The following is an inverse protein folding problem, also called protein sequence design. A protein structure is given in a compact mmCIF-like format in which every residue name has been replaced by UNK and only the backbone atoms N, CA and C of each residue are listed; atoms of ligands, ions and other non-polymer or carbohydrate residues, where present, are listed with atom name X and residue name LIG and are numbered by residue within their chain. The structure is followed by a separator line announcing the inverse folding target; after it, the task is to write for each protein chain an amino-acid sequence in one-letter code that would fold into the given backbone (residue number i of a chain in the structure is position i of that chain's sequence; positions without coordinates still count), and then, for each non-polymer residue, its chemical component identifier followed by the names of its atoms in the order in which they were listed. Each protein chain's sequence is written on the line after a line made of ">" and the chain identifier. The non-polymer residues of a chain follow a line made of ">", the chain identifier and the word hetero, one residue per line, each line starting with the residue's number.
data_IF_637002770097
#
_entry.id   IF_637002770097
#
_cell.length_a   1.000
_cell.length_b   1.000
_cell.length_c   1.000
_cell.angle_alpha   90.00
_cell.angle_beta   90.00
_cell.angle_gamma   90.00
#
_symmetry.space_group_name_H-M   'P 1'
#
loop_
_entity.id
_entity.type
_entity.pdbx_description
1 polymer ?
#
# COMPACT_ATOMS: atom_id res chain seq x y z
N UNK A 1 -53.03 14.50 -18.45
CA UNK A 1 -52.86 14.86 -19.59
C UNK A 1 -51.27 15.90 -18.39
N UNK A 2 -51.78 17.01 -17.54
CA UNK A 2 -51.01 17.23 -16.90
C UNK A 2 -50.09 17.02 -15.88
N UNK A 3 -50.92 16.16 -15.46
CA UNK A 3 -49.85 15.39 -13.41
C UNK A 3 -48.89 14.67 -14.34
N UNK A 4 -48.55 14.06 -15.12
CA UNK A 4 -47.64 13.56 -16.20
C UNK A 4 -46.18 14.11 -16.49
N UNK A 5 -46.61 15.18 -16.82
CA UNK A 5 -45.80 16.39 -17.13
C UNK A 5 -44.72 16.70 -15.79
N UNK A 6 -46.04 16.95 -14.64
CA UNK A 6 -45.17 17.37 -13.32
C UNK A 6 -44.55 16.30 -13.16
N UNK A 7 -44.88 15.25 -13.02
CA UNK A 7 -44.07 14.33 -11.85
C UNK A 7 -42.42 14.00 -13.03
N UNK A 8 -42.69 13.89 -14.23
CA UNK A 8 -41.52 14.41 -15.39
C UNK A 8 -40.77 15.38 -14.64
N UNK A 9 -40.95 16.56 -14.84
CA UNK A 9 -40.37 17.58 -14.21
C UNK A 9 -39.68 17.73 -13.11
N UNK A 10 -40.64 16.75 -12.12
CA UNK A 10 -40.13 16.49 -10.83
C UNK A 10 -38.71 15.81 -11.07
N UNK A 11 -38.73 15.02 -11.40
CA UNK A 11 -37.92 13.90 -11.26
C UNK A 11 -36.88 14.66 -11.90
N UNK A 12 -36.80 15.04 -12.99
CA UNK A 12 -35.50 15.80 -13.98
C UNK A 12 -35.24 16.67 -13.01
N UNK A 13 -35.85 17.57 -12.40
CA UNK A 13 -35.37 18.53 -11.68
C UNK A 13 -34.37 18.10 -9.95
N UNK A 14 -34.75 16.99 -9.75
CA UNK A 14 -33.84 16.26 -8.92
C UNK A 14 -32.82 15.70 -9.04
N UNK A 15 -33.09 15.16 -10.59
CA UNK A 15 -31.91 14.37 -11.48
C UNK A 15 -30.61 14.73 -11.69
N UNK A 16 -30.80 15.98 -12.23
CA UNK A 16 -30.21 17.31 -12.75
C UNK A 16 -28.63 17.56 -11.92
N UNK A 17 -29.25 17.88 -10.16
CA UNK A 17 -27.84 18.36 -9.52
C UNK A 17 -26.94 17.06 -8.88
N UNK A 18 -27.81 15.82 -8.81
CA UNK A 18 -27.58 14.57 -8.38
C UNK A 18 -26.43 14.03 -9.99
N UNK A 19 -26.33 14.46 -10.80
CA UNK A 19 -25.90 14.14 -12.19
C UNK A 19 -24.07 14.73 -11.88
N UNK A 20 -24.82 16.42 -11.91
CA UNK A 20 -24.14 17.23 -12.07
C UNK A 20 -22.72 17.30 -11.02
N UNK A 21 -23.46 16.66 -9.40
CA UNK A 21 -22.48 16.57 -8.27
C UNK A 21 -21.69 14.92 -8.91
N UNK A 22 -22.15 14.29 -9.41
CA UNK A 22 -21.26 12.90 -9.43
C UNK A 22 -19.83 13.25 -10.78
N UNK A 23 -21.02 13.53 -12.12
CA UNK A 23 -19.43 14.34 -12.74
C UNK A 23 -18.66 14.75 -11.94
N UNK A 24 -18.96 15.63 -11.13
CA UNK A 24 -17.55 16.54 -10.58
C UNK A 24 -16.83 16.14 -10.00
N UNK A 25 -17.48 15.39 -8.97
CA UNK A 25 -17.33 14.23 -8.12
C UNK A 25 -15.49 13.49 -9.18
N UNK A 26 -16.41 12.78 -9.97
CA UNK A 26 -15.61 12.16 -11.23
C UNK A 26 -14.26 12.75 -11.72
N UNK A 27 -14.84 13.94 -11.92
CA UNK A 27 -13.65 14.86 -12.09
C UNK A 27 -12.63 15.28 -11.45
N UNK A 28 -13.02 15.63 -10.03
CA UNK A 28 -12.15 15.65 -8.92
C UNK A 28 -11.03 14.53 -8.65
N UNK A 29 -11.96 13.33 -8.76
CA UNK A 29 -11.18 12.26 -8.54
C UNK A 29 -10.13 11.47 -9.91
N UNK A 30 -10.53 12.04 -11.13
CA UNK A 30 -9.21 12.19 -12.55
C UNK A 30 -8.52 13.12 -12.02
N UNK A 31 -8.67 14.31 -11.78
CA UNK A 31 -7.66 15.20 -11.40
C UNK A 31 -6.53 14.75 -10.41
N UNK A 32 -6.82 14.56 -9.16
CA UNK A 32 -6.55 13.35 -7.88
C UNK A 32 -5.30 12.29 -8.81
N UNK A 33 -5.91 11.44 -9.59
CA UNK A 33 -5.33 10.78 -9.95
C UNK A 33 -3.85 11.02 -11.04
N UNK A 34 -4.05 11.98 -12.09
CA UNK A 34 -3.01 13.04 -12.65
C UNK A 34 -2.11 13.38 -11.62
N UNK A 35 -2.49 14.24 -10.76
CA UNK A 35 -1.74 14.45 -9.57
C UNK A 35 -0.96 13.98 -8.83
N UNK A 36 -1.88 12.34 -7.94
CA UNK A 36 -0.48 11.12 -7.43
C UNK A 36 0.34 10.87 -8.34
N UNK A 37 -0.62 10.77 -9.95
CA UNK A 37 0.55 10.20 -10.82
C UNK A 37 2.44 10.47 -11.13
N UNK A 38 2.17 12.18 -11.03
CA UNK A 38 3.00 13.21 -10.85
C UNK A 38 3.92 12.69 -9.41
N UNK A 39 2.93 12.69 -8.53
CA UNK A 39 3.94 12.65 -6.92
C UNK A 39 4.69 11.19 -7.35
N UNK A 40 4.23 10.05 -8.14
CA UNK A 40 4.96 8.93 -7.53
C UNK A 40 5.98 9.24 -8.89
N UNK A 41 5.72 9.75 -10.06
CA UNK A 41 6.99 9.78 -10.68
C UNK A 41 8.01 11.08 -10.58
N UNK A 42 7.71 11.94 -9.59
CA UNK A 42 9.09 12.94 -8.91
C UNK A 42 9.28 12.34 -7.73
N UNK A 43 9.12 11.19 -7.00
CA UNK A 43 9.63 10.19 -5.94
C UNK A 43 10.21 9.37 -5.91
N UNK A 44 9.74 8.99 -7.26
CA UNK A 44 10.85 7.93 -8.18
C UNK A 44 11.78 8.28 -8.83
N UNK A 45 12.08 9.50 -9.36
CA UNK A 45 12.95 10.16 -9.57
C UNK A 45 14.28 10.65 -9.17
N UNK A 46 13.89 10.68 -7.71
CA UNK A 46 14.57 11.78 -6.49
C UNK A 46 14.93 10.56 -6.03
N UNK A 47 14.30 9.14 -5.66
CA UNK A 47 15.23 7.98 -5.13
C UNK A 47 15.72 6.95 -5.94
N UNK A 48 16.27 7.63 -7.32
CA UNK A 48 16.72 6.27 -8.56
C UNK A 48 16.30 4.98 -8.60
N UNK A 49 14.74 5.05 -8.62
CA UNK A 49 14.53 3.74 -8.39
C UNK A 49 14.41 3.75 -10.39
N UNK A 50 14.26 2.27 -10.66
CA UNK A 50 13.68 1.67 -11.83
C UNK A 50 12.70 2.12 -12.26
N UNK A 51 12.91 2.43 -13.90
CA UNK A 51 11.68 3.29 -14.26
C UNK A 51 10.56 2.25 -13.96
N UNK A 52 10.55 1.56 -14.87
CA UNK A 52 9.78 -0.12 -14.35
C UNK A 52 9.14 0.07 -13.78
N UNK A 53 9.56 0.24 -12.02
CA UNK A 53 8.69 0.13 -10.67
C UNK A 53 8.20 1.46 -10.74
N UNK A 54 8.59 2.64 -11.39
CA UNK A 54 7.84 3.67 -11.06
C UNK A 54 6.82 3.60 -11.93
N UNK A 55 6.54 3.30 -13.21
CA UNK A 55 5.90 3.22 -14.18
C UNK A 55 4.60 2.25 -13.44
N UNK A 56 4.72 1.26 -13.00
CA UNK A 56 4.19 -0.06 -12.35
C UNK A 56 3.18 0.96 -10.94
N UNK A 57 3.97 1.68 -10.51
CA UNK A 57 3.43 2.39 -8.99
C UNK A 57 1.93 3.30 -9.76
N UNK A 58 2.61 3.53 -10.10
CA UNK A 58 2.12 5.72 -10.88
C UNK A 58 0.47 4.36 -11.44
N UNK A 59 0.39 3.32 -12.12
CA UNK A 59 -0.48 2.43 -12.95
C UNK A 59 -1.29 2.75 -12.07
N UNK A 60 -0.78 1.56 -10.50
CA UNK A 60 -1.56 0.87 -9.63
C UNK A 60 -2.30 1.75 -8.69
N UNK A 61 -1.65 3.15 -8.47
CA UNK A 61 -2.14 4.68 -7.68
C UNK A 61 -3.06 5.02 -8.35
N UNK A 62 -2.53 5.44 -10.07
CA UNK A 62 -3.73 5.74 -11.09
C UNK A 62 -5.34 5.39 -10.79
N UNK A 63 -5.00 3.45 -11.26
CA UNK A 63 -5.96 2.88 -11.47
C UNK A 63 -6.86 3.27 -10.02
N UNK A 64 -6.33 2.43 -8.88
CA UNK A 64 -7.27 2.53 -7.64
C UNK A 64 -7.62 3.96 -7.36
N UNK A 65 -7.14 4.99 -7.77
CA UNK A 65 -7.93 6.42 -7.26
C UNK A 65 -9.16 6.57 -8.50
N UNK A 66 -9.12 6.34 -9.51
CA UNK A 66 -10.04 6.29 -10.75
C UNK A 66 -11.48 5.27 -10.07
N UNK A 67 -11.12 4.11 -9.64
CA UNK A 67 -11.74 3.04 -9.03
C UNK A 67 -13.00 3.15 -7.87
N UNK A 68 -12.18 3.96 -7.24
CA UNK A 68 -12.50 4.26 -6.44
C UNK A 68 -13.63 6.14 -6.66
N UNK A 69 -12.78 6.83 -7.76
CA UNK A 69 -14.18 7.96 -8.33
C UNK A 69 -14.83 7.57 -8.73
N UNK A 70 -15.47 6.59 -9.59
CA UNK A 70 -16.07 6.31 -10.71
C UNK A 70 -17.28 5.15 -9.13
N UNK A 71 -16.56 5.09 -8.05
CA UNK A 71 -18.27 4.43 -7.04
C UNK A 71 -18.32 5.54 -6.63
N UNK A 72 -17.57 6.64 -6.33
CA UNK A 72 -18.27 7.84 -5.13
C UNK A 72 -19.04 8.37 -6.52
N UNK A 73 -18.57 8.59 -7.56
CA UNK A 73 -19.35 9.42 -8.34
C UNK A 73 -20.97 8.65 -8.95
N UNK A 74 -20.92 7.48 -9.27
CA UNK A 74 -22.02 6.38 -9.13
C UNK A 74 -23.03 6.68 -8.06
N UNK A 75 -22.40 6.61 -6.43
CA UNK A 75 -22.91 6.80 -5.29
C UNK A 75 -23.79 8.19 -4.94
N UNK A 76 -23.21 8.75 -5.18
CA UNK A 76 -23.59 10.46 -5.83
C UNK A 76 -24.68 10.53 -6.45
N UNK A 77 -24.94 9.76 -7.96
CA UNK A 77 -25.75 10.03 -8.70
C UNK A 77 -27.06 9.05 -7.93
N UNK A 78 -26.78 8.30 -7.40
CA UNK A 78 -28.29 7.86 -6.73
C UNK A 78 -27.98 6.05 -6.74
N UNK A 79 -26.98 5.53 -7.87
CA UNK A 79 -26.82 4.36 -7.46
C UNK A 79 -26.37 3.59 -6.44
N UNK A 80 -27.07 2.08 -6.58
CA UNK A 80 -26.46 1.63 -4.89
C UNK A 80 -25.50 0.96 -5.41
N UNK A 81 -24.19 1.35 -4.92
CA UNK A 81 -22.52 1.06 -4.76
C UNK A 81 -22.03 -0.08 -4.00
N UNK A 82 -22.94 -0.35 -2.67
CA UNK A 82 -22.94 -1.50 -1.98
C UNK A 82 -21.81 -2.72 -2.23
N UNK A 83 -22.71 -2.87 -3.92
CA UNK A 83 -22.06 -4.41 -4.29
C UNK A 83 -20.54 -3.99 -4.49
N UNK A 84 -19.93 -2.58 -5.15
CA UNK A 84 -19.09 -2.13 -5.84
C UNK A 84 -17.96 -2.43 -4.80
N UNK A 85 -18.50 -1.61 -3.34
CA UNK A 85 -17.69 -1.05 -2.27
C UNK A 85 -17.33 -2.73 -1.52
N UNK A 86 -18.03 -3.89 -0.97
CA UNK A 86 -17.84 -4.63 -1.02
C UNK A 86 -16.67 -5.46 -1.52
N UNK A 87 -17.05 -5.60 -2.90
CA UNK A 87 -15.86 -5.91 -4.15
C UNK A 87 -14.69 -5.50 -3.37
N UNK A 88 -14.93 -4.27 -3.71
CA UNK A 88 -13.50 -3.28 -3.47
C UNK A 88 -13.15 -3.24 -2.36
N UNK A 89 -13.67 -3.64 -1.13
CA UNK A 89 -13.11 -4.03 0.12
C UNK A 89 -12.22 -5.27 0.28
N UNK A 90 -13.06 -6.30 -0.31
CA UNK A 90 -12.51 -7.57 -0.31
C UNK A 90 -11.38 -7.55 -1.33
N UNK A 91 -11.45 -7.59 -2.22
CA UNK A 91 -9.95 -7.34 -2.93
C UNK A 91 -9.01 -6.48 -2.44
N UNK A 92 -9.51 -5.54 -1.81
CA UNK A 92 -8.29 -4.78 -0.63
C UNK A 92 -7.64 -5.49 0.18
N UNK A 93 -8.68 -6.16 0.94
CA UNK A 93 -8.32 -6.82 1.83
C UNK A 93 -7.13 -7.88 1.13
N UNK A 94 -7.65 -8.94 0.41
CA UNK A 94 -6.99 -9.82 -0.50
C UNK A 94 -5.69 -9.41 -1.05
N UNK A 95 -4.99 -8.75 -1.50
CA UNK A 95 -4.33 -7.58 -1.88
C UNK A 95 -3.22 -7.10 -0.74
N UNK A 96 -4.19 -7.08 0.51
CA UNK A 96 -3.08 -6.52 1.33
C UNK A 96 -2.74 -7.73 2.50
N UNK A 97 -3.19 -9.22 2.35
CA UNK A 97 -3.34 -9.79 2.87
C UNK A 97 -1.36 -10.47 2.39
N UNK A 98 -1.84 -10.55 1.16
CA UNK A 98 -0.92 -10.93 0.07
C UNK A 98 0.44 -10.52 0.55
N UNK A 99 0.44 -8.98 0.92
CA UNK A 99 1.11 -8.20 0.89
C UNK A 99 2.12 -8.23 2.50
N UNK A 100 1.58 -9.11 3.20
CA UNK A 100 1.90 -8.69 4.36
C UNK A 100 2.79 -9.58 4.85
N UNK A 101 3.82 -10.34 4.35
CA UNK A 101 5.16 -10.63 4.66
C UNK A 101 5.70 -9.86 4.15
N UNK A 102 5.90 -8.78 3.37
CA UNK A 102 6.84 -7.71 2.76
C UNK A 102 6.43 -6.75 3.86
N UNK A 103 5.61 -6.64 4.12
CA UNK A 103 5.10 -5.12 5.29
C UNK A 103 5.75 -5.52 6.88
N UNK A 104 5.62 -7.21 7.15
CA UNK A 104 6.22 -7.66 8.20
C UNK A 104 7.67 -7.59 8.26
N UNK A 105 8.41 -7.90 7.66
CA UNK A 105 10.17 -8.04 7.42
C UNK A 105 10.12 -6.65 7.68
N UNK A 106 9.86 -5.54 6.45
CA UNK A 106 10.15 -4.07 6.62
C UNK A 106 9.60 -3.83 8.20
N UNK A 107 8.84 -3.63 8.83
CA UNK A 107 8.16 -2.92 10.41
C UNK A 107 9.38 -3.81 10.70
N UNK A 108 10.04 -5.18 10.90
CA UNK A 108 10.83 -5.68 12.18
C UNK A 108 12.23 -5.14 11.74
N UNK A 109 12.70 -4.70 10.25
CA UNK A 109 13.76 -4.11 10.09
C UNK A 109 14.20 -2.43 10.60
N UNK A 110 13.01 -2.11 10.07
CA UNK A 110 12.76 -1.01 10.98
C UNK A 110 12.90 -0.98 12.92
N UNK A 111 12.41 -1.50 13.23
CA UNK A 111 12.44 -1.68 14.86
C UNK A 111 13.81 -2.33 14.93
N UNK A 112 14.53 -3.61 14.58
CA UNK A 112 15.57 -3.41 15.00
C UNK A 112 17.02 -2.22 14.83
N UNK A 113 16.86 -1.42 13.62
CA UNK A 113 17.41 -0.53 13.46
C UNK A 113 17.33 0.69 14.64
N UNK A 114 16.06 0.62 14.95
CA UNK A 114 15.55 1.89 15.92
C UNK A 114 16.22 1.72 17.12
N UNK A 115 15.74 0.49 17.52
CA UNK A 115 15.79 -0.33 19.29
C UNK A 115 17.05 -1.09 19.28
N UNK A 116 18.04 -1.51 18.22
CA UNK A 116 19.25 -2.04 18.22
C UNK A 116 19.54 -3.08 19.46
N UNK A 117 18.57 -4.08 19.52
CA UNK A 117 18.22 -4.79 20.75
C UNK A 117 19.76 -5.79 20.31
N UNK A 118 20.40 -5.93 19.29
CA UNK A 118 22.03 -6.23 18.69
C UNK A 118 22.72 -5.51 17.72
N UNK A 119 23.68 -5.21 17.29
CA UNK A 119 24.19 -4.39 16.84
C UNK A 119 25.23 -4.88 15.77
N UNK A 120 26.00 -5.15 14.64
CA UNK A 120 27.30 -5.08 13.87
C UNK A 120 28.43 -5.69 14.96
N UNK A 121 29.02 -6.62 14.61
CA UNK A 121 29.72 -7.00 15.27
C UNK A 121 29.39 -7.90 16.80
N UNK A 122 28.56 -8.13 16.94
CA UNK A 122 27.58 -9.08 18.10
C UNK A 122 27.61 -10.58 17.32
N UNK A 123 27.54 -11.74 18.21
CA UNK A 123 27.68 -12.95 18.11
C UNK A 123 25.76 -13.30 18.79
N UNK A 124 25.31 -13.77 17.73
CA UNK A 124 23.89 -14.12 17.86
C UNK A 124 23.36 -15.85 17.34
N UNK A 125 22.34 -16.05 17.91
CA UNK A 125 22.10 -17.19 18.04
C UNK A 125 20.13 -17.17 17.66
N UNK A 126 19.65 -17.49 16.99
CA UNK A 126 18.52 -17.42 16.15
C UNK A 126 18.27 -18.48 15.63
N UNK A 127 17.07 -19.15 16.13
CA UNK A 127 16.10 -20.30 15.39
C UNK A 127 17.29 -21.41 15.12
N UNK A 128 18.38 -21.66 16.01
CA UNK A 128 18.96 -22.99 15.08
C UNK A 128 20.33 -22.30 14.50
N UNK A 129 20.29 -21.46 13.99
CA UNK A 129 21.50 -20.70 13.23
C UNK A 129 22.41 -19.63 13.93
N UNK A 130 23.80 -18.96 14.03
CA UNK A 130 24.72 -18.81 14.56
C UNK A 130 25.93 -17.94 13.49
N UNK A 131 26.27 -16.89 14.32
CA UNK A 131 27.10 -15.90 13.79
C UNK A 131 27.62 -14.89 14.16
N UNK A 132 28.25 -14.07 13.60
CA UNK A 132 28.77 -13.10 13.58
C UNK A 132 27.93 -11.82 12.84
N UNK A 133 27.06 -10.84 13.42
CA UNK A 133 26.33 -9.72 12.89
C UNK A 133 27.12 -8.89 12.03
N UNK A 134 26.95 -8.82 10.43
CA UNK A 134 27.81 -8.46 9.82
C UNK A 134 27.23 -6.71 9.00
N UNK A 135 25.52 -7.14 8.88
CA UNK A 135 24.84 -6.02 7.99
C UNK A 135 23.75 -6.42 8.79
N UNK A 136 23.07 -4.75 8.54
CA UNK A 136 21.45 -4.85 8.92
C UNK A 136 20.64 -3.99 8.18
N UNK A 137 20.30 -4.54 6.97
CA UNK A 137 19.41 -4.21 6.27
C UNK A 137 17.79 -3.73 6.63
N UNK A 138 17.09 -3.44 5.70
CA UNK A 138 15.43 -3.02 6.11
C UNK A 138 14.79 -4.54 5.81
N UNK A 139 15.33 -5.50 5.24
CA UNK A 139 14.77 -6.68 4.85
C UNK A 139 15.82 -7.71 5.58
N UNK A 140 16.91 -8.00 5.65
CA UNK A 140 17.57 -9.02 5.84
C UNK A 140 18.14 -8.56 7.04
N UNK A 141 19.01 -9.42 8.08
CA UNK A 141 20.14 -9.25 8.94
C UNK A 141 20.94 -10.27 8.49
N UNK A 142 22.12 -10.29 7.90
CA UNK A 142 23.46 -11.09 7.32
C UNK A 142 24.41 -11.22 8.94
N UNK A 143 24.28 -12.61 9.03
CA UNK A 143 25.58 -13.44 9.65
C UNK A 143 26.56 -13.63 8.95
N UNK A 144 27.60 -13.88 9.76
CA UNK A 144 28.63 -14.52 9.21
C UNK A 144 29.31 -15.92 9.75
N UNK A 145 29.53 -16.71 9.56
CA UNK A 145 29.48 -17.95 10.36
C UNK A 145 30.45 -19.01 9.25
N UNK A 146 31.94 -19.43 10.09
CA UNK A 146 32.55 -20.61 9.28
C UNK A 146 32.97 -19.94 7.81
N UNK A 147 33.20 -18.81 7.49
CA UNK A 147 32.37 -17.92 6.33
C UNK A 147 31.76 -18.01 4.83
N UNK A 148 31.07 -18.61 5.45
CA UNK A 148 29.36 -18.88 4.87
C UNK A 148 28.46 -16.80 5.36
N UNK A 149 27.68 -16.77 4.34
CA UNK A 149 26.66 -15.53 4.53
C UNK A 149 25.67 -16.32 4.96
N UNK A 150 24.90 -16.22 5.81
CA UNK A 150 23.23 -16.56 6.48
C UNK A 150 22.75 -15.54 6.46
N UNK A 151 21.48 -14.92 5.60
CA UNK A 151 20.82 -13.77 5.50
C UNK A 151 19.20 -14.35 5.97
N UNK A 152 19.09 -13.26 7.35
CA UNK A 152 18.16 -13.68 8.07
C UNK A 152 17.18 -12.79 8.16
N UNK A 153 15.60 -12.91 7.87
CA UNK A 153 14.31 -12.12 7.68
C UNK A 153 14.51 -11.50 8.81
N UNK A 154 14.76 -9.88 8.55
CA UNK A 154 14.06 -9.21 9.90
C UNK A 154 12.88 -10.00 10.85
N UNK A 155 11.87 -10.21 10.06
CA UNK A 155 10.73 -10.76 10.58
C UNK A 155 10.91 -11.88 11.65
N UNK A 156 11.89 -12.57 11.48
CA UNK A 156 12.37 -13.96 12.34
C UNK A 156 13.34 -13.23 13.43
N UNK A 157 13.83 -12.35 13.48
CA UNK A 157 14.57 -11.75 14.35
C UNK A 157 13.89 -11.20 15.41
N UNK A 158 12.64 -10.51 14.72
CA UNK A 158 11.94 -9.29 15.78
C UNK A 158 10.86 -10.98 16.57
N UNK A 159 10.54 -11.49 15.63
CA UNK A 159 9.39 -12.94 16.26
C UNK A 159 9.68 -14.03 17.07
N UNK A 160 11.65 -14.09 17.13
CA UNK A 160 11.84 -15.12 17.71
C UNK A 160 12.77 -14.75 19.00
N UNK A 161 12.86 -15.68 20.25
CA UNK A 161 14.19 -15.62 21.05
C UNK A 161 15.56 -15.44 19.91
N UNK A 162 16.62 -14.66 20.53
CA UNK A 162 17.60 -13.79 20.31
C UNK A 162 18.54 -14.36 21.65
N UNK A 163 19.49 -15.23 21.45
CA UNK A 163 20.73 -14.91 22.53
C UNK A 163 21.89 -14.10 21.96
N UNK A 164 22.23 -12.73 22.36
CA UNK A 164 23.42 -11.99 21.87
C UNK A 164 24.00 -12.04 23.09
N UNK A 165 25.65 -12.49 22.20
CA UNK A 165 26.92 -12.60 22.72
C UNK A 165 27.80 -11.07 22.96
N UNK A 166 28.19 -10.20 23.51
CA UNK A 166 28.67 -9.01 23.41
C UNK A 166 29.90 -9.45 23.00
N UNK A 167 30.97 -8.82 22.47
CA UNK A 167 32.68 -9.14 22.34
C UNK A 167 33.10 -8.71 23.84
#
# INVERSE_FOLDING_TARGET
>A
MNDGIKALTEKLLLFTPQLISGLLSLLVFWFLSLVAGRIVDQVGRRSHLDRDIVNLLRRVVSVGIILVGITVSMGTMGVDVSAMVASLGLTGFALGFALKDVLSNLLSGVLVLTYRPFIRGDWITVSGLEGTVIEIDLRYTTLETEGDRILIPNSTLFTNPITVRKP
#
